data_IF_369032548742
#
_entry.id   IF_369032548742
#
_cell.length_a   1.000
_cell.length_b   1.000
_cell.length_c   1.000
_cell.angle_alpha   90.00
_cell.angle_beta   90.00
_cell.angle_gamma   90.00
#
_symmetry.space_group_name_H-M   'P 1'
#
loop_
_entity.id
_entity.type
_entity.pdbx_description
1 polymer ?
#
# COMPACT_ATOMS: atom_id res chain seq x y z
N UNK A 1 28.12 -16.51 -12.05
CA UNK A 1 28.71 -15.29 -11.09
C UNK A 1 30.48 -15.79 -9.88
N UNK A 2 29.88 -16.64 -9.02
CA UNK A 2 31.14 -17.42 -8.59
C UNK A 2 31.84 -17.71 -9.25
N UNK A 3 32.06 -19.15 -10.40
CA UNK A 3 32.87 -19.49 -11.25
C UNK A 3 33.39 -18.28 -12.59
N UNK A 4 32.27 -17.83 -12.46
CA UNK A 4 32.45 -17.06 -14.09
C UNK A 4 34.20 -16.28 -13.58
N UNK A 5 34.29 -15.11 -13.10
CA UNK A 5 35.48 -14.56 -12.56
C UNK A 5 36.92 -15.14 -12.65
N UNK A 6 36.98 -16.63 -12.15
CA UNK A 6 38.54 -16.88 -12.31
C UNK A 6 38.61 -17.51 -13.51
N UNK A 7 37.67 -17.11 -14.57
CA UNK A 7 38.16 -17.23 -16.49
C UNK A 7 37.97 -15.82 -16.69
N UNK A 8 38.26 -14.78 -16.24
CA UNK A 8 38.30 -13.59 -16.44
C UNK A 8 36.54 -12.98 -17.12
N UNK A 9 35.78 -13.77 -16.61
CA UNK A 9 34.51 -13.47 -17.54
C UNK A 9 33.74 -12.35 -16.63
N UNK A 10 32.77 -11.31 -16.83
CA UNK A 10 31.79 -10.37 -16.53
C UNK A 10 30.84 -10.82 -15.71
N UNK A 11 29.97 -10.24 -15.02
CA UNK A 11 28.74 -10.52 -14.08
C UNK A 11 27.91 -10.87 -15.09
N UNK A 12 27.08 -12.07 -14.83
CA UNK A 12 26.16 -12.53 -16.38
C UNK A 12 25.02 -12.46 -15.22
N UNK A 13 24.05 -12.22 -15.89
CA UNK A 13 22.50 -11.99 -15.73
C UNK A 13 21.78 -12.56 -16.55
N UNK A 14 20.42 -12.41 -16.71
CA UNK A 14 19.47 -13.56 -17.32
C UNK A 14 19.19 -12.55 -18.53
N UNK A 15 19.53 -12.84 -19.79
CA UNK A 15 19.20 -12.23 -20.94
C UNK A 15 17.80 -12.24 -21.77
N UNK A 16 17.19 -11.52 -21.52
CA UNK A 16 15.57 -11.63 -21.37
C UNK A 16 15.41 -12.17 -22.61
N UNK A 17 16.11 -10.98 -24.20
CA UNK A 17 15.79 -11.29 -25.43
C UNK A 17 16.47 -12.44 -26.13
N UNK A 18 17.41 -13.08 -25.84
CA UNK A 18 17.54 -14.24 -26.03
C UNK A 18 16.88 -15.74 -25.44
N UNK A 19 16.32 -15.82 -24.30
CA UNK A 19 15.72 -16.06 -23.80
C UNK A 19 14.06 -16.41 -24.57
N UNK A 20 13.67 -15.50 -24.62
CA UNK A 20 12.81 -15.15 -25.93
C UNK A 20 12.13 -15.92 -26.94
N UNK A 21 13.86 -15.54 -27.75
CA UNK A 21 14.48 -16.11 -29.17
C UNK A 21 14.04 -17.71 -28.73
N UNK A 22 14.82 -18.24 -27.87
CA UNK A 22 15.04 -19.72 -27.23
C UNK A 22 14.00 -20.24 -26.80
N UNK A 23 12.72 -19.79 -26.41
CA UNK A 23 11.32 -20.66 -26.36
C UNK A 23 10.52 -20.46 -27.27
N UNK A 24 10.73 -19.08 -28.04
CA UNK A 24 9.95 -19.10 -29.46
C UNK A 24 10.50 -20.01 -30.69
N UNK A 25 11.41 -20.52 -30.70
CA UNK A 25 12.69 -21.55 -31.46
C UNK A 25 12.14 -22.54 -30.56
N UNK A 26 11.32 -23.11 -29.38
CA UNK A 26 11.07 -24.31 -29.15
C UNK A 26 12.12 -25.26 -27.95
N UNK A 27 12.72 -23.98 -27.31
CA UNK A 27 13.68 -24.39 -26.44
C UNK A 27 12.93 -24.46 -25.30
N UNK A 28 12.72 -26.09 -24.47
CA UNK A 28 12.08 -26.12 -23.41
C UNK A 28 12.94 -26.76 -22.41
N UNK A 29 13.86 -27.21 -22.44
CA UNK A 29 15.17 -27.75 -21.32
C UNK A 29 16.21 -26.86 -21.47
N UNK A 30 16.60 -26.90 -20.05
CA UNK A 30 18.14 -26.49 -19.65
C UNK A 30 19.08 -26.50 -20.52
N UNK A 31 19.43 -27.57 -21.50
CA UNK A 31 19.65 -28.06 -22.21
C UNK A 31 20.00 -27.31 -23.35
N UNK A 32 18.99 -26.69 -23.89
CA UNK A 32 19.54 -25.52 -24.62
C UNK A 32 20.18 -24.80 -24.75
N UNK A 33 20.52 -24.32 -23.25
CA UNK A 33 21.31 -22.75 -22.42
C UNK A 33 22.58 -23.35 -22.81
N UNK A 34 22.91 -25.08 -22.41
CA UNK A 34 24.12 -25.62 -22.67
C UNK A 34 24.47 -25.66 -23.82
N UNK A 35 23.73 -26.23 -25.02
CA UNK A 35 24.04 -26.50 -26.28
C UNK A 35 24.24 -24.93 -26.68
N UNK A 36 23.89 -23.47 -26.46
CA UNK A 36 23.89 -22.26 -27.15
C UNK A 36 25.43 -21.70 -26.31
N UNK A 37 25.47 -22.11 -25.47
CA UNK A 37 26.96 -21.80 -24.25
C UNK A 37 27.99 -22.46 -25.02
N UNK A 38 28.15 -23.54 -25.29
CA UNK A 38 29.01 -24.77 -26.45
C UNK A 38 29.59 -24.48 -27.10
N UNK A 39 28.08 -23.60 -28.35
CA UNK A 39 28.26 -23.86 -29.61
C UNK A 39 28.92 -22.24 -29.81
N UNK A 40 28.23 -21.35 -28.72
CA UNK A 40 28.97 -19.89 -28.85
C UNK A 40 30.38 -20.30 -28.71
N UNK A 41 30.75 -21.14 -27.88
CA UNK A 41 32.84 -21.06 -27.28
C UNK A 41 33.56 -21.69 -28.79
N UNK A 42 32.26 -22.38 -28.92
CA UNK A 42 33.10 -22.98 -30.47
C UNK A 42 33.31 -22.17 -31.53
N UNK A 43 32.42 -21.62 -31.76
CA UNK A 43 32.40 -20.57 -32.35
C UNK A 43 33.47 -19.08 -32.61
N UNK A 44 33.42 -18.94 -31.18
CA UNK A 44 34.41 -17.74 -31.26
C UNK A 44 35.87 -18.24 -31.43
N UNK A 45 36.00 -19.82 -30.71
CA UNK A 45 37.47 -20.15 -30.62
C UNK A 45 37.83 -20.85 -31.95
N UNK A 46 37.06 -20.71 -32.93
CA UNK A 46 37.21 -21.04 -34.21
C UNK A 46 37.47 -20.09 -35.40
N UNK A 47 36.23 -19.28 -35.56
CA UNK A 47 35.88 -18.36 -36.03
C UNK A 47 36.00 -16.90 -35.74
N UNK A 48 37.34 -16.77 -34.37
CA UNK A 48 37.54 -15.53 -33.81
C UNK A 48 38.30 -14.78 -34.72
N UNK A 49 38.73 -14.69 -35.65
CA UNK A 49 39.65 -13.93 -36.97
C UNK A 49 38.39 -13.67 -37.96
N UNK A 50 37.60 -13.99 -38.09
CA UNK A 50 36.74 -13.38 -38.34
C UNK A 50 35.44 -12.76 -38.45
N UNK A 51 35.14 -13.02 -36.86
CA UNK A 51 34.46 -12.13 -35.96
C UNK A 51 35.05 -10.74 -35.85
N UNK A 52 36.74 -10.87 -35.76
CA UNK A 52 37.42 -9.63 -35.97
C UNK A 52 36.90 -8.53 -37.43
N UNK A 53 36.25 -9.06 -38.24
CA UNK A 53 36.21 -8.37 -39.21
C UNK A 53 34.90 -7.62 -39.45
N UNK A 54 34.24 -7.98 -38.39
CA UNK A 54 32.79 -7.27 -38.53
C UNK A 54 32.59 -5.82 -38.02
N UNK A 55 32.08 -5.57 -39.26
CA UNK A 55 31.88 -3.68 -39.08
C UNK A 55 31.29 -3.12 -37.93
N UNK A 56 32.10 -2.30 -37.24
CA UNK A 56 31.27 -1.83 -36.18
C UNK A 56 29.85 -0.95 -36.54
N UNK A 57 29.82 -0.58 -37.53
CA UNK A 57 28.45 0.04 -37.97
C UNK A 57 27.09 -0.98 -37.89
N UNK A 58 28.22 -2.08 -38.40
CA UNK A 58 26.92 -3.73 -38.63
C UNK A 58 26.54 -3.67 -36.67
N UNK A 59 27.46 -3.46 -35.88
CA UNK A 59 27.09 -3.88 -34.68
C UNK A 59 25.99 -2.88 -33.93
N UNK A 60 26.43 -1.42 -34.20
CA UNK A 60 25.82 -0.55 -33.65
C UNK A 60 24.30 -0.51 -34.37
N UNK A 61 23.95 -0.88 -35.73
CA UNK A 61 22.67 -1.27 -35.99
C UNK A 61 21.58 -2.27 -35.32
N UNK A 62 22.72 -3.47 -35.33
CA UNK A 62 21.87 -4.48 -34.21
C UNK A 62 21.81 -3.52 -32.96
N UNK A 63 22.24 -3.21 -32.06
CA UNK A 63 22.36 -2.27 -31.19
C UNK A 63 21.24 -1.25 -30.67
N UNK A 64 21.34 -0.87 -32.13
CA UNK A 64 19.93 0.29 -31.83
C UNK A 64 18.70 -0.25 -32.40
N UNK A 65 18.62 -1.30 -33.11
CA UNK A 65 17.03 -2.17 -33.23
C UNK A 65 16.87 -2.98 -31.82
N UNK A 66 17.76 -3.53 -31.81
CA UNK A 66 17.19 -4.26 -29.73
C UNK A 66 17.05 -3.37 -29.22
N UNK A 67 17.69 -2.50 -28.89
CA UNK A 67 17.44 -1.01 -27.94
C UNK A 67 15.88 -0.83 -27.72
N UNK A 68 15.49 -0.15 -29.28
CA UNK A 68 14.16 0.65 -29.46
C UNK A 68 13.12 -0.80 -29.28
N UNK A 69 13.74 -2.06 -29.84
CA UNK A 69 12.55 -3.14 -29.34
C UNK A 69 12.20 -3.51 -27.86
N UNK A 70 13.24 -2.72 -27.05
CA UNK A 70 13.16 -3.48 -25.40
C UNK A 70 12.49 -2.64 -24.90
N UNK A 71 12.00 -1.66 -25.55
CA UNK A 71 11.28 -0.15 -25.09
C UNK A 71 9.60 -1.04 -24.67
N UNK A 72 8.85 -0.85 -23.87
CA UNK A 72 7.72 -1.52 -23.58
C UNK A 72 6.38 0.29 -23.62
N UNK A 73 6.28 0.34 -24.59
CA UNK A 73 5.99 1.10 -24.84
C UNK A 73 4.31 1.31 -24.57
N UNK A 74 3.70 0.38 -24.28
CA UNK A 74 2.41 0.08 -23.64
C UNK A 74 2.46 -0.09 -21.98
N UNK A 75 3.61 -0.43 -21.25
CA UNK A 75 3.63 -0.01 -20.00
C UNK A 75 3.80 1.32 -19.42
N UNK A 76 4.72 2.16 -20.55
CA UNK A 76 5.06 3.23 -20.33
C UNK A 76 3.40 4.24 -20.18
N UNK A 77 2.47 4.13 -21.62
CA UNK A 77 1.46 4.11 -21.37
C UNK A 77 0.04 3.81 -20.40
N UNK A 78 0.29 3.19 -19.76
CA UNK A 78 -0.32 2.49 -18.76
C UNK A 78 0.00 3.26 -17.22
N UNK A 79 1.13 3.73 -17.08
CA UNK A 79 1.43 4.49 -16.34
C UNK A 79 1.20 6.06 -16.31
N UNK A 80 1.10 6.62 -17.62
CA UNK A 80 0.82 7.40 -17.90
C UNK A 80 -0.65 7.63 -17.49
N UNK A 81 -1.45 6.51 -17.46
CA UNK A 81 -2.81 6.74 -17.27
C UNK A 81 -3.21 6.27 -15.85
N UNK A 82 -2.44 5.93 -15.09
CA UNK A 82 -2.86 5.07 -13.94
C UNK A 82 -2.45 5.83 -13.08
N UNK A 83 -1.05 6.82 -12.72
CA UNK A 83 -0.81 7.23 -11.57
C UNK A 83 0.18 8.29 -12.01
N UNK A 84 -0.02 9.54 -11.77
CA UNK A 84 1.17 10.29 -12.43
C UNK A 84 2.30 10.80 -11.45
N UNK A 85 2.32 10.31 -10.07
CA UNK A 85 3.42 9.88 -9.21
C UNK A 85 4.17 8.95 -9.74
N UNK A 86 3.88 7.57 -9.86
CA UNK A 86 4.11 6.40 -10.53
C UNK A 86 5.32 6.77 -11.82
N UNK A 87 4.16 7.44 -12.89
CA UNK A 87 4.77 8.36 -14.28
C UNK A 87 6.24 9.18 -13.91
N UNK A 88 6.01 10.31 -12.78
CA UNK A 88 7.45 11.03 -12.20
C UNK A 88 8.67 10.33 -11.99
N UNK A 89 7.96 9.65 -11.03
CA UNK A 89 9.63 8.29 -10.66
C UNK A 89 10.34 7.73 -12.17
N UNK A 90 9.56 7.03 -12.86
CA UNK A 90 9.71 6.78 -13.93
C UNK A 90 10.77 7.48 -14.92
N UNK A 91 9.84 8.94 -15.09
CA UNK A 91 10.77 10.24 -16.01
C UNK A 91 11.79 10.16 -15.22
N UNK A 92 12.09 10.72 -13.98
CA UNK A 92 13.01 10.77 -12.82
C UNK A 92 14.38 10.09 -12.94
N UNK A 93 14.27 8.45 -13.16
CA UNK A 93 15.00 7.24 -13.10
C UNK A 93 15.60 7.23 -14.53
N UNK A 94 14.45 7.37 -15.61
CA UNK A 94 14.87 8.01 -16.83
C UNK A 94 15.74 8.71 -17.53
N UNK A 95 15.53 9.97 -16.87
CA UNK A 95 16.29 11.12 -16.93
C UNK A 95 17.57 11.06 -16.16
N UNK A 96 17.80 10.28 -15.05
CA UNK A 96 19.04 10.66 -14.57
C UNK A 96 20.20 9.20 -14.85
N UNK A 97 19.64 8.09 -15.95
CA UNK A 97 20.40 7.35 -16.38
C UNK A 97 20.44 7.58 -17.82
N UNK A 98 19.87 8.60 -18.30
CA UNK A 98 20.78 9.46 -19.37
C UNK A 98 21.59 10.66 -18.78
N UNK A 99 21.35 11.30 -18.30
CA UNK A 99 22.20 12.22 -17.69
C UNK A 99 23.46 11.71 -16.86
N UNK A 100 23.49 11.19 -16.22
CA UNK A 100 24.42 10.51 -15.47
C UNK A 100 24.77 8.94 -15.44
N UNK A 101 24.55 8.19 -14.61
CA UNK A 101 25.04 6.59 -14.95
C UNK A 101 23.27 5.62 -14.24
N UNK A 102 23.85 4.21 -14.90
CA UNK A 102 22.65 3.61 -14.13
C UNK A 102 22.75 3.33 -12.74
N UNK A 103 23.71 3.31 -12.02
CA UNK A 103 23.89 3.00 -10.28
C UNK A 103 23.23 4.18 -9.58
N UNK A 104 23.67 5.57 -9.82
CA UNK A 104 22.57 6.55 -9.45
C UNK A 104 21.52 6.87 -9.64
N UNK A 105 20.88 6.29 -10.95
CA UNK A 105 19.47 6.14 -11.34
C UNK A 105 18.46 4.94 -10.58
N UNK A 106 19.28 4.08 -9.97
CA UNK A 106 18.40 2.87 -9.20
C UNK A 106 18.27 3.82 -7.86
N UNK A 107 19.49 3.74 -7.38
CA UNK A 107 19.41 4.41 -6.29
C UNK A 107 18.50 5.85 -5.88
N UNK A 108 18.75 6.65 -6.43
CA UNK A 108 17.09 7.74 -6.77
C UNK A 108 16.54 7.18 -6.80
N UNK A 109 15.98 6.21 -7.85
CA UNK A 109 14.39 5.77 -8.18
C UNK A 109 14.16 4.84 -7.22
N UNK A 110 14.95 4.21 -6.25
CA UNK A 110 14.37 3.04 -4.84
C UNK A 110 13.79 4.41 -3.88
N UNK A 111 15.14 5.12 -3.52
CA UNK A 111 14.51 6.62 -2.32
C UNK A 111 13.03 7.16 -2.94
N UNK A 112 13.01 7.40 -4.53
CA UNK A 112 11.60 8.38 -5.01
C UNK A 112 10.52 7.58 -4.68
N UNK A 113 10.86 5.97 -4.93
CA UNK A 113 9.32 4.75 -4.90
C UNK A 113 9.07 4.80 -3.74
N UNK A 114 9.99 4.55 -2.53
CA UNK A 114 9.77 4.74 -1.26
C UNK A 114 9.24 6.14 -0.74
N UNK A 115 9.92 7.05 -1.03
CA UNK A 115 9.05 7.96 0.00
C UNK A 115 7.56 8.58 -0.63
N UNK A 116 7.36 8.09 -2.27
CA UNK A 116 5.96 7.53 -2.90
C UNK A 116 5.03 6.40 -1.95
N UNK A 117 5.72 5.42 -1.65
CA UNK A 117 5.30 4.59 -0.95
C UNK A 117 4.72 4.83 0.47
N UNK A 118 5.58 5.64 1.29
CA UNK A 118 5.10 6.48 2.45
C UNK A 118 4.13 7.18 2.23
N UNK A 119 4.02 8.20 1.47
CA UNK A 119 3.12 9.37 0.97
C UNK A 119 1.97 8.53 1.00
N UNK A 120 1.63 7.64 0.06
CA UNK A 120 0.42 6.62 -0.21
C UNK A 120 -0.24 6.10 1.21
N UNK A 121 1.13 5.59 2.26
CA UNK A 121 0.62 4.81 3.42
C UNK A 121 0.44 6.09 4.11
N UNK A 122 0.69 7.45 4.11
CA UNK A 122 0.27 8.62 4.99
C UNK A 122 -1.06 9.29 4.85
N UNK A 123 -1.24 9.02 3.36
CA UNK A 123 -2.68 9.90 3.24
C UNK A 123 -3.75 9.29 3.45
N UNK A 124 -4.25 9.57 5.00
CA UNK A 124 -5.52 9.36 5.37
C UNK A 124 -6.81 9.85 5.23
N UNK A 125 -7.23 8.84 4.32
CA UNK A 125 -9.09 9.37 4.14
C UNK A 125 -9.59 9.36 5.59
N UNK A 126 -9.67 10.79 5.94
CA UNK A 126 -10.64 10.88 7.38
C UNK A 126 -11.77 11.08 6.25
N UNK A 127 -12.98 10.35 6.56
CA UNK A 127 -14.27 10.66 5.77
C UNK A 127 -15.28 10.67 6.71
N UNK A 128 -15.83 11.99 6.88
CA UNK A 128 -16.93 12.39 8.14
C UNK A 128 -18.08 11.67 7.36
N UNK A 129 -18.59 10.41 8.15
CA UNK A 129 -19.82 9.72 7.40
C UNK A 129 -21.11 10.81 7.51
N UNK A 130 -21.84 10.76 6.24
CA UNK A 130 -23.09 11.61 6.60
C UNK A 130 -23.70 11.29 7.73
N UNK A 131 -24.82 12.46 7.95
CA UNK A 131 -25.70 11.96 9.36
C UNK A 131 -26.95 10.92 8.75
N UNK A 132 -27.12 10.78 7.48
CA UNK A 132 -27.81 9.59 6.84
C UNK A 132 -27.76 8.04 6.80
N UNK A 133 -26.33 8.27 6.68
CA UNK A 133 -25.77 6.65 6.79
C UNK A 133 -25.32 6.04 8.52
N UNK A 134 -24.32 7.31 8.77
CA UNK A 134 -24.39 6.72 10.31
C UNK A 134 -25.54 6.65 11.39
N UNK A 135 -26.46 7.19 10.94
CA UNK A 135 -27.63 6.50 11.90
C UNK A 135 -28.70 5.66 11.40
N UNK A 136 -29.07 4.29 12.22
CA UNK A 136 -30.62 3.83 11.89
C UNK A 136 -31.70 4.90 11.83
N UNK A 137 -32.39 4.48 10.82
CA UNK A 137 -33.66 5.19 10.85
C UNK A 137 -34.58 5.36 12.37
N UNK A 138 -34.76 6.49 13.13
CA UNK A 138 -35.16 6.79 14.22
C UNK A 138 -34.99 7.46 15.39
N UNK A 139 -33.17 8.08 15.06
CA UNK A 139 -32.53 8.47 15.97
C UNK A 139 -33.05 9.70 15.69
N UNK A 140 -33.51 10.90 16.84
CA UNK A 140 -34.02 12.00 17.04
C UNK A 140 -32.48 13.29 16.33
N UNK A 141 -32.95 14.07 15.72
CA UNK A 141 -32.32 15.11 14.79
C UNK A 141 -31.74 16.06 15.53
N UNK A 142 -31.79 16.52 16.94
CA UNK A 142 -31.13 17.28 17.97
C UNK A 142 -29.77 16.31 18.65
N UNK A 143 -29.86 15.05 18.97
CA UNK A 143 -29.09 14.41 18.97
C UNK A 143 -27.77 13.52 18.04
N UNK A 144 -28.37 13.41 16.18
CA UNK A 144 -27.44 13.71 15.63
C UNK A 144 -26.86 14.98 15.58
N UNK A 145 -26.83 15.86 15.86
CA UNK A 145 -25.92 17.30 16.16
C UNK A 145 -24.44 16.88 17.08
N UNK A 146 -25.07 16.05 18.38
CA UNK A 146 -24.20 16.07 19.74
C UNK A 146 -23.30 14.99 19.25
N UNK A 147 -23.62 14.03 18.42
CA UNK A 147 -22.80 12.78 17.81
C UNK A 147 -22.12 13.13 16.72
N UNK A 148 -20.86 12.99 16.22
CA UNK A 148 -19.76 13.00 15.41
C UNK A 148 -19.67 11.38 14.79
N UNK A 149 -19.45 11.17 14.15
CA UNK A 149 -19.17 9.83 13.01
C UNK A 149 -18.23 9.70 12.23
N UNK A 150 -16.91 9.37 13.10
CA UNK A 150 -15.74 9.43 11.43
C UNK A 150 -15.48 7.76 11.10
N UNK A 151 -15.26 7.90 10.11
CA UNK A 151 -14.19 6.77 9.39
C UNK A 151 -12.80 7.27 9.53
N UNK A 152 -11.92 5.87 10.31
CA UNK A 152 -10.72 5.93 9.87
C UNK A 152 -10.20 4.94 8.72
N UNK A 153 -9.77 5.40 7.29
CA UNK A 153 -9.44 4.49 6.81
C UNK A 153 -7.42 4.67 6.56
N UNK A 154 -6.64 3.56 7.24
CA UNK A 154 -5.34 3.63 6.65
C UNK A 154 -4.53 3.50 8.24
N UNK A 155 -3.50 2.90 8.51
CA UNK A 155 -2.83 3.05 9.35
C UNK A 155 -2.80 4.33 10.31
N UNK A 156 -3.07 3.96 11.45
CA UNK A 156 -3.41 5.69 12.22
C UNK A 156 -2.20 6.40 12.79
N UNK A 157 -2.00 7.56 11.34
CA UNK A 157 -0.23 8.47 11.48
C UNK A 157 -0.88 9.61 12.33
N UNK A 158 -0.37 10.40 12.34
CA UNK A 158 0.16 11.73 12.56
C UNK A 158 -1.05 12.74 12.32
N UNK A 159 -1.40 12.49 11.15
CA UNK A 159 -2.14 13.61 10.20
C UNK A 159 -3.82 14.03 10.77
N UNK A 160 -4.28 12.96 10.90
CA UNK A 160 -6.17 12.30 11.79
C UNK A 160 -5.95 13.43 12.79
N UNK A 161 -5.13 13.27 13.48
CA UNK A 161 -4.80 14.00 15.03
C UNK A 161 -4.96 15.38 14.96
N UNK A 162 -3.91 16.62 13.77
CA UNK A 162 -4.62 17.63 13.69
C UNK A 162 -5.92 18.29 13.33
N UNK A 163 -6.59 17.67 12.39
CA UNK A 163 -7.74 17.37 11.86
C UNK A 163 -9.19 17.68 12.50
N UNK A 164 -8.59 16.18 13.54
CA UNK A 164 -9.35 16.16 14.93
C UNK A 164 -9.95 17.25 15.80
N UNK A 165 -8.20 18.18 16.00
CA UNK A 165 -8.50 19.52 16.64
C UNK A 165 -8.70 20.43 15.87
N UNK A 166 -9.05 20.52 14.70
CA UNK A 166 -9.08 21.73 14.67
C UNK A 166 -11.11 21.49 14.37
N UNK A 167 -11.54 20.19 14.18
CA UNK A 167 -12.99 20.02 13.90
C UNK A 167 -13.54 20.23 15.03
N UNK A 168 -13.19 19.82 16.41
CA UNK A 168 -13.78 20.37 17.41
C UNK A 168 -13.71 21.53 17.73
N UNK A 169 -12.77 22.44 17.31
CA UNK A 169 -12.92 24.03 17.43
C UNK A 169 -14.57 24.30 16.49
N UNK A 170 -14.37 23.70 15.67
CA UNK A 170 -15.92 24.48 14.18
C UNK A 170 -17.00 23.67 14.85
N UNK A 171 -17.37 22.74 15.82
CA UNK A 171 -18.51 21.61 16.01
C UNK A 171 -18.64 21.88 17.21
N UNK A 172 -18.97 22.70 17.92
CA UNK A 172 -18.64 22.66 19.77
C UNK A 172 -19.91 22.42 20.21
N UNK A 173 -20.63 21.75 19.83
CA UNK A 173 -22.30 20.85 20.43
C UNK A 173 -22.10 19.88 20.36
N UNK A 174 -20.61 19.10 19.67
CA UNK A 174 -20.70 17.57 19.72
C UNK A 174 -19.78 17.35 21.19
N UNK A 175 -20.65 16.35 21.71
CA UNK A 175 -20.49 15.59 22.84
C UNK A 175 -20.00 14.34 23.10
N UNK A 176 -20.26 13.52 21.87
CA UNK A 176 -19.74 12.45 21.62
C UNK A 176 -19.34 11.81 20.41
N UNK A 177 -18.06 11.89 20.52
CA UNK A 177 -17.04 11.36 18.69
C UNK A 177 -16.55 9.97 19.07
N UNK A 178 -17.49 9.24 17.19
CA UNK A 178 -17.72 7.70 17.06
C UNK A 178 -16.33 7.63 16.50
N UNK A 179 -15.34 6.70 16.64
CA UNK A 179 -14.82 6.21 15.51
C UNK A 179 -14.21 5.19 14.95
N UNK A 180 -14.69 5.21 13.91
CA UNK A 180 -15.24 4.06 13.07
C UNK A 180 -13.67 2.80 12.52
N UNK A 181 -13.06 2.25 13.04
CA UNK A 181 -11.67 1.68 13.28
C UNK A 181 -12.10 0.54 12.54
N UNK A 182 -12.81 -0.12 12.16
CA UNK A 182 -12.79 -1.42 10.79
C UNK A 182 -12.33 -1.85 9.86
N UNK A 183 -11.89 -0.42 9.05
CA UNK A 183 -10.77 -0.44 8.10
C UNK A 183 -9.09 0.14 8.92
N UNK A 184 -8.77 -0.34 9.75
CA UNK A 184 -7.56 0.00 10.28
C UNK A 184 -6.90 -1.39 10.74
N UNK A 185 -6.26 -2.06 9.91
CA UNK A 185 -5.69 -3.65 9.98
C UNK A 185 -4.70 -3.31 10.80
N UNK A 186 -3.41 -2.68 11.16
CA UNK A 186 -2.81 -2.06 11.77
C UNK A 186 -2.15 -0.81 12.47
N UNK A 187 -1.60 -0.81 13.90
CA UNK A 187 -1.28 0.21 14.07
C UNK A 187 0.08 0.27 14.81
N UNK A 188 0.91 0.81 15.01
CA UNK A 188 2.06 1.33 15.46
C UNK A 188 1.94 2.56 16.69
N UNK A 189 3.46 2.58 17.25
CA UNK A 189 3.75 3.17 18.43
C UNK A 189 3.13 4.63 18.15
N UNK A 190 3.28 5.29 16.93
CA UNK A 190 2.92 6.30 16.20
C UNK A 190 1.38 6.66 16.27
N UNK A 191 0.60 5.96 15.75
CA UNK A 191 -0.87 5.77 16.13
C UNK A 191 -1.24 6.02 17.58
N UNK A 192 -0.43 4.75 18.57
CA UNK A 192 -1.25 5.11 19.73
C UNK A 192 -1.51 6.57 20.10
N UNK A 193 -0.09 7.07 19.89
CA UNK A 193 -0.02 8.22 20.66
C UNK A 193 -0.50 9.41 20.20
N UNK A 194 -1.28 9.65 19.00
CA UNK A 194 -1.94 9.88 18.03
C UNK A 194 -3.63 9.56 18.62
N UNK A 195 -3.50 8.59 18.93
CA UNK A 195 -5.09 8.52 19.82
C UNK A 195 -5.10 9.01 21.30
N UNK A 196 -4.13 8.62 21.81
CA UNK A 196 -3.80 9.18 23.05
C UNK A 196 -4.38 10.70 23.26
N UNK A 197 -3.16 11.77 22.51
CA UNK A 197 -3.38 12.85 22.23
C UNK A 197 -4.82 13.06 21.90
N UNK A 198 -5.33 12.57 20.77
CA UNK A 198 -7.09 12.74 20.41
C UNK A 198 -7.91 12.59 21.66
N UNK A 199 -7.89 11.63 22.17
CA UNK A 199 -8.65 11.30 23.61
C UNK A 199 -8.35 12.61 24.77
N UNK A 200 -6.83 12.69 24.60
CA UNK A 200 -6.86 13.86 25.95
C UNK A 200 -7.65 15.46 25.82
N UNK A 201 -6.85 15.72 24.29
CA UNK A 201 -8.08 17.21 23.79
C UNK A 201 -9.45 16.81 23.83
N UNK A 202 -10.24 15.68 23.50
CA UNK A 202 -11.46 15.63 23.72
C UNK A 202 -12.25 15.38 25.01
N UNK A 203 -11.49 14.77 26.26
CA UNK A 203 -11.50 14.94 27.71
C UNK A 203 -11.24 16.46 27.78
N UNK A 204 -10.42 17.61 27.50
CA UNK A 204 -10.45 18.98 27.99
C UNK A 204 -11.99 19.58 27.20
N UNK A 205 -12.36 19.18 26.18
CA UNK A 205 -13.62 19.52 25.35
C UNK A 205 -14.92 18.76 26.13
N UNK A 206 -14.70 18.23 27.18
CA UNK A 206 -15.79 17.19 27.56
C UNK A 206 -16.82 16.38 26.92
N UNK A 207 -15.38 16.00 25.76
CA UNK A 207 -16.00 15.35 24.22
C UNK A 207 -15.75 13.63 25.04
N UNK A 208 -16.63 12.70 24.65
CA UNK A 208 -16.47 11.54 24.86
C UNK A 208 -15.92 10.45 23.86
N UNK A 209 -15.27 10.13 23.47
CA UNK A 209 -14.40 9.15 22.60
C UNK A 209 -15.12 7.76 22.88
N UNK A 210 -15.86 7.13 21.55
CA UNK A 210 -16.27 6.21 21.38
C UNK A 210 -15.70 5.06 19.96
N UNK A 211 -15.14 3.99 20.07
CA UNK A 211 -14.27 3.34 19.33
C UNK A 211 -15.44 2.24 18.82
N UNK A 212 -15.22 2.06 17.83
CA UNK A 212 -16.22 0.98 16.90
C UNK A 212 -15.69 0.00 15.98
N UNK A 213 -15.57 -1.17 16.07
CA UNK A 213 -14.97 -2.13 14.43
C UNK A 213 -13.49 -2.55 15.23
N UNK A 214 -12.98 -2.26 16.17
CA UNK A 214 -11.78 -2.58 16.70
C UNK A 214 -11.05 -3.92 16.03
N UNK A 215 -10.44 -4.09 15.04
CA UNK A 215 -9.44 -5.19 14.79
C UNK A 215 -8.66 -6.01 16.28
N UNK A 216 -9.03 -7.27 15.90
CA UNK A 216 -8.24 -8.16 17.34
C UNK A 216 -6.46 -7.41 17.29
N UNK A 217 -5.88 -7.37 16.52
CA UNK A 217 -4.55 -6.85 16.26
C UNK A 217 -4.20 -5.66 17.53
N UNK A 218 -5.23 -4.79 16.80
CA UNK A 218 -5.45 -3.49 17.40
C UNK A 218 -5.68 -3.12 18.77
N UNK A 219 -6.85 -3.88 19.13
CA UNK A 219 -7.68 -4.44 20.52
C UNK A 219 -6.26 -4.75 20.90
N UNK A 220 -5.56 -6.00 21.03
CA UNK A 220 -4.68 -6.57 21.40
C UNK A 220 -3.26 -5.62 22.25
N UNK A 221 -3.04 -4.23 21.64
CA UNK A 221 -2.39 -3.43 21.02
C UNK A 221 -2.43 -2.67 22.10
N UNK A 222 -3.66 -1.81 22.15
CA UNK A 222 -4.62 -0.57 23.02
C UNK A 222 -4.72 -1.36 24.24
N UNK A 223 -4.98 -2.62 24.80
CA UNK A 223 -5.19 -3.34 26.32
C UNK A 223 -3.53 -3.11 26.90
N UNK A 224 -2.30 -3.59 25.72
CA UNK A 224 -0.83 -4.11 26.01
C UNK A 224 -0.69 -2.46 26.56
N UNK A 225 -0.78 -1.08 26.03
CA UNK A 225 -0.63 0.43 26.33
C UNK A 225 -1.70 0.56 27.26
N UNK A 226 -2.12 0.05 28.05
CA UNK A 226 -3.06 1.09 28.53
C UNK A 226 -3.78 1.84 28.62
N UNK A 227 -4.01 2.15 27.07
CA UNK A 227 -4.96 3.11 26.62
C UNK A 227 -6.82 3.06 26.64
N UNK A 228 -6.74 1.31 26.49
CA UNK A 228 -8.06 1.12 26.18
C UNK A 228 -8.73 1.29 27.85
N UNK A 229 -7.73 0.83 29.02
CA UNK A 229 -8.15 1.30 30.36
C UNK A 229 -8.18 2.59 30.35
N UNK A 230 -7.53 3.76 30.11
CA UNK A 230 -8.13 4.71 30.11
C UNK A 230 -9.16 5.60 29.66
N UNK A 231 -9.67 4.81 28.10
CA UNK A 231 -10.37 5.24 27.48
C UNK A 231 -11.97 4.47 27.86
N UNK A 232 -11.99 3.64 28.68
CA UNK A 232 -13.06 2.34 29.39
C UNK A 232 -13.50 1.18 28.23
N UNK A 233 -13.58 0.53 28.60
CA UNK A 233 -13.62 -0.92 28.16
C UNK A 233 -15.18 -0.84 27.24
N UNK A 234 -16.38 0.51 28.36
CA UNK A 234 -17.59 0.23 28.14
C UNK A 234 -18.05 1.48 26.83
N UNK A 235 -16.81 1.83 26.62
CA UNK A 235 -16.92 2.37 24.94
C UNK A 235 -16.26 2.64 23.50
N UNK A 236 -16.35 0.85 24.02
CA UNK A 236 -15.92 0.21 22.92
C UNK A 236 -17.05 -0.89 22.41
N UNK A 237 -17.42 -0.81 21.08
CA UNK A 237 -18.25 -1.24 20.18
C UNK A 237 -18.03 -1.80 19.05
N UNK A 238 -18.68 -3.03 18.61
CA UNK A 238 -18.66 -4.03 17.60
C UNK A 238 -19.22 -3.49 16.25
N UNK A 239 -20.32 -2.30 16.77
CA UNK A 239 -20.65 -1.78 15.48
C UNK A 239 -20.89 -0.61 15.73
N UNK A 240 -21.17 0.44 14.94
CA UNK A 240 -21.35 2.21 15.21
C UNK A 240 -23.08 2.04 15.39
N UNK A 241 -23.89 0.86 15.41
CA UNK A 241 -25.21 1.31 15.72
C UNK A 241 -25.35 0.41 17.22
N UNK A 242 -24.69 -0.12 17.68
CA UNK A 242 -24.09 -0.17 19.27
C UNK A 242 -23.86 0.70 19.88
N UNK A 243 -22.93 1.97 19.31
CA UNK A 243 -22.62 2.70 19.91
C UNK A 243 -23.55 3.89 20.06
N UNK A 244 -24.31 3.96 18.81
CA UNK A 244 -25.53 4.72 19.29
C UNK A 244 -26.34 4.57 19.89
N UNK A 245 -26.74 3.38 20.02
CA UNK A 245 -28.03 2.99 20.93
C UNK A 245 -27.46 2.98 22.47
N UNK A 246 -26.04 2.44 22.50
CA UNK A 246 -26.01 2.98 23.88
C UNK A 246 -25.81 4.62 24.83
N UNK A 247 -25.85 5.40 23.44
CA UNK A 247 -26.22 6.67 24.45
C UNK A 247 -27.65 7.12 23.69
N UNK A 248 -28.06 6.28 24.09
CA UNK A 248 -29.87 6.40 23.52
C UNK A 248 -30.51 5.30 24.46
N UNK A 249 -30.23 5.42 25.30
CA UNK A 249 -31.58 4.28 26.18
C UNK A 249 -32.97 4.05 26.22
N UNK A 250 -33.55 5.56 25.75
CA UNK A 250 -34.96 5.59 25.72
C UNK A 250 -35.59 5.70 24.01
N UNK A 251 -35.29 5.38 23.07
CA UNK A 251 -35.43 5.25 21.82
C UNK A 251 -35.65 3.96 21.20
N UNK A 252 -34.59 2.95 21.46
CA UNK A 252 -35.13 1.55 20.62
C UNK A 252 -35.07 0.67 21.08
N UNK A 253 -36.14 -0.48 20.69
CA UNK A 253 -36.04 -1.94 21.35
C UNK A 253 -35.00 -2.26 20.68
N UNK A 254 -33.86 -2.77 21.82
CA UNK A 254 -32.55 -3.23 21.63
C UNK A 254 -32.95 -4.78 21.55
N UNK A 255 -32.55 -5.33 19.98
CA UNK A 255 -32.17 -6.97 19.80
C UNK A 255 -30.73 -6.84 20.68
N UNK A 256 -30.55 -6.71 21.96
CA UNK A 256 -29.62 -7.84 22.60
C UNK A 256 -29.85 -8.84 22.74
N UNK A 257 -29.42 -9.97 20.78
CA UNK A 257 -28.73 -11.11 20.81
C UNK A 257 -27.02 -10.81 20.02
N UNK A 258 -26.29 -11.82 20.41
CA UNK A 258 -25.19 -11.80 18.99
C UNK A 258 -25.50 -12.15 18.20
N UNK A 259 -25.41 -11.97 17.09
CA UNK A 259 -25.55 -12.76 15.55
C UNK A 259 -24.86 -14.31 15.80
N UNK A 260 -25.95 -15.26 16.33
CA UNK A 260 -25.15 -16.31 15.27
C UNK A 260 -24.41 -16.75 14.49
N UNK A 261 -23.15 -17.21 14.47
CA UNK A 261 -22.49 -17.03 13.39
C UNK A 261 -22.80 -18.58 12.93
N UNK A 262 -23.97 -18.36 11.90
CA UNK A 262 -24.46 -19.47 10.45
C UNK A 262 -23.35 -19.37 9.93
N UNK A 263 -22.23 -20.06 9.99
CA UNK A 263 -21.24 -20.53 8.58
C UNK A 263 -21.84 -20.93 7.61
N UNK A 264 -22.34 -20.60 6.57
CA UNK A 264 -22.80 -21.40 5.57
C UNK A 264 -21.58 -21.79 4.96
N UNK A 265 -22.07 -23.24 4.65
CA UNK A 265 -21.22 -24.42 4.84
C UNK A 265 -20.76 -24.42 3.37
N UNK A 266 -21.26 -23.51 2.49
CA UNK A 266 -20.60 -23.50 0.97
C UNK A 266 -19.87 -23.20 -0.02
N UNK A 267 -18.51 -23.13 0.99
CA UNK A 267 -17.45 -22.45 0.37
C UNK A 267 -15.89 -23.26 0.60
N UNK A 268 -16.12 -24.61 0.75
CA UNK A 268 -15.49 -25.69 0.54
C UNK A 268 -15.19 -26.48 -0.10
N UNK A 269 -15.57 -25.99 -1.05
CA UNK A 269 -15.82 -26.54 -2.55
C UNK A 269 -15.71 -25.90 -3.72
N UNK A 270 -14.63 -25.26 -3.87
CA UNK A 270 -14.32 -24.93 -5.35
C UNK A 270 -12.74 -24.21 -5.48
#
# INVERSE_FOLDING_TARGET
NIVVPFFGGIPATGAIARTAVNVRSGGKTRLSGVIHGVALAMIVLTLAPLAAQVPLAALAGILMVTSVRMIEWEAIGLLMRATYSDFSVMMLTWMVTILFDLVLAVEIGLIAAGALFIKRMSDLNLAKIPETEAFPPGVPLELSKQIAVYRVDGPVFFGAAERFVTFLRDEPEVKYLILRMRFVPNMDTTGIVALEDIYRDLKRHDCRLLLTGLQPEVQNLLERTGLLDKIGKENCFETTDAAVCALTPTAISCPLSPPSVSVPEELIKR
#
